data_IF_773039460652
#
_entry.id   IF_773039460652
#
_cell.length_a   1.000
_cell.length_b   1.000
_cell.length_c   1.000
_cell.angle_alpha   90.00
_cell.angle_beta   90.00
_cell.angle_gamma   90.00
#
_symmetry.space_group_name_H-M   'P 1'
#
loop_
_entity.id
_entity.type
_entity.pdbx_description
1 polymer ?
#
# COMPACT_ATOMS: atom_id res chain seq x y z
N UNK A 1 -19.68 19.58 -29.35
CA UNK A 1 -18.02 19.92 -29.17
C UNK A 1 -18.55 20.72 -27.93
N UNK A 2 -16.99 20.28 -26.77
CA UNK A 2 -16.42 21.03 -25.57
C UNK A 2 -16.56 22.45 -25.64
N UNK A 3 -17.15 23.06 -24.87
CA UNK A 3 -17.36 24.32 -24.65
C UNK A 3 -15.88 25.24 -24.77
N UNK A 4 -16.04 26.31 -25.27
CA UNK A 4 -14.16 26.91 -24.91
C UNK A 4 -14.18 27.76 -23.90
N UNK A 5 -15.07 27.91 -23.35
CA UNK A 5 -15.29 28.60 -21.51
C UNK A 5 -14.88 27.50 -20.95
N UNK A 6 -14.89 25.80 -20.80
CA UNK A 6 -14.61 25.03 -20.15
C UNK A 6 -13.26 24.30 -20.56
N UNK A 7 -12.80 24.73 -22.23
CA UNK A 7 -11.48 24.41 -22.37
C UNK A 7 -11.08 25.30 -21.68
N UNK A 8 -11.14 26.70 -21.41
CA UNK A 8 -10.34 28.01 -20.86
C UNK A 8 -10.19 27.63 -19.65
N UNK A 9 -11.43 27.50 -18.70
CA UNK A 9 -11.54 26.78 -17.27
C UNK A 9 -10.35 26.19 -16.84
N UNK A 10 -10.04 24.67 -17.62
CA UNK A 10 -9.26 23.41 -17.47
C UNK A 10 -7.83 24.09 -17.68
N UNK A 11 -7.70 25.22 -18.88
CA UNK A 11 -6.47 25.05 -19.05
C UNK A 11 -5.27 26.33 -17.83
N UNK A 12 -6.50 27.07 -17.28
CA UNK A 12 -6.27 28.18 -15.81
C UNK A 12 -6.19 27.08 -14.76
N UNK A 13 -6.89 25.47 -14.68
CA UNK A 13 -6.65 25.21 -13.52
C UNK A 13 -4.91 24.15 -13.51
N UNK A 14 -4.66 23.99 -15.05
CA UNK A 14 -3.64 22.88 -15.38
C UNK A 14 -2.13 24.50 -14.95
N UNK A 15 -2.36 25.61 -15.01
CA UNK A 15 -1.51 26.89 -15.17
C UNK A 15 -1.40 26.87 -13.75
N UNK A 16 -2.33 27.18 -12.93
CA UNK A 16 -1.69 27.04 -11.61
C UNK A 16 -1.17 25.92 -10.70
N UNK A 17 -1.85 24.81 -11.07
CA UNK A 17 -1.10 23.85 -10.46
C UNK A 17 0.35 23.59 -10.88
N UNK A 18 0.94 24.31 -12.28
CA UNK A 18 2.38 24.56 -12.59
C UNK A 18 2.88 25.52 -12.00
N UNK A 19 2.25 26.21 -11.80
CA UNK A 19 2.66 27.63 -11.08
C UNK A 19 2.87 27.14 -9.49
N UNK A 20 2.40 26.52 -8.96
CA UNK A 20 2.74 25.97 -7.39
C UNK A 20 3.22 24.90 -7.28
N UNK A 21 4.18 24.47 -8.50
CA UNK A 21 5.21 23.63 -8.31
C UNK A 21 4.51 21.78 -8.10
N UNK A 22 3.10 21.87 -8.45
CA UNK A 22 2.52 20.86 -7.88
C UNK A 22 2.22 19.69 -9.13
N UNK A 23 2.61 20.08 -10.48
CA UNK A 23 2.33 19.75 -11.52
C UNK A 23 3.40 18.05 -11.83
N UNK A 24 2.48 17.18 -11.89
CA UNK A 24 2.81 15.66 -11.70
C UNK A 24 3.57 15.33 -13.33
N UNK A 25 4.81 15.29 -13.38
CA UNK A 25 5.38 14.56 -14.57
C UNK A 25 5.80 13.38 -14.27
N UNK A 26 4.87 12.58 -15.65
CA UNK A 26 5.58 10.63 -15.83
C UNK A 26 6.66 10.69 -16.47
N UNK A 27 8.02 9.64 -16.02
CA UNK A 27 9.35 9.26 -16.00
C UNK A 27 8.63 8.28 -16.77
N UNK A 28 9.19 7.98 -17.97
CA UNK A 28 9.25 6.71 -18.65
C UNK A 28 10.40 5.59 -18.49
N UNK A 29 9.75 4.36 -18.37
CA UNK A 29 10.88 3.19 -17.90
C UNK A 29 11.17 2.52 -19.19
N UNK A 30 12.07 2.04 -19.79
CA UNK A 30 12.26 1.70 -20.30
C UNK A 30 13.18 0.22 -20.59
N UNK A 31 13.08 -0.17 -19.13
CA UNK A 31 13.10 -1.86 -18.76
C UNK A 31 12.36 -2.32 -18.12
N UNK A 32 12.50 -3.56 -17.40
CA UNK A 32 11.66 -4.19 -16.49
C UNK A 32 11.71 -3.24 -15.32
N UNK A 33 10.94 -4.06 -14.11
CA UNK A 33 11.17 -3.09 -12.98
C UNK A 33 12.24 -3.97 -12.27
N UNK A 34 13.05 -3.46 -11.41
CA UNK A 34 14.10 -4.00 -10.66
C UNK A 34 14.34 -3.07 -9.87
N UNK A 35 15.67 -3.61 -9.39
CA UNK A 35 16.36 -2.21 -8.08
C UNK A 35 17.58 -1.65 -9.32
N UNK A 36 17.79 -2.15 -10.19
CA UNK A 36 18.16 -1.09 -11.82
C UNK A 36 17.39 -0.90 -12.66
N UNK A 37 17.26 0.22 -13.20
CA UNK A 37 16.26 0.33 -14.19
C UNK A 37 16.98 1.12 -15.21
N UNK A 38 16.34 1.56 -16.14
CA UNK A 38 16.48 2.35 -17.52
C UNK A 38 15.61 3.37 -17.57
N UNK A 39 15.41 4.76 -17.15
CA UNK A 39 14.77 5.51 -17.52
C UNK A 39 15.07 6.64 -18.13
N UNK A 40 14.25 8.06 -19.27
CA UNK A 40 14.70 8.99 -19.68
C UNK A 40 16.29 8.71 -20.43
N UNK A 41 16.55 7.46 -20.95
CA UNK A 41 18.03 7.10 -21.54
C UNK A 41 19.46 6.96 -20.24
N UNK A 42 19.13 6.93 -19.08
CA UNK A 42 19.69 6.62 -17.78
C UNK A 42 19.86 5.34 -17.25
N UNK A 43 20.60 4.76 -16.68
CA UNK A 43 20.79 3.53 -15.78
C UNK A 43 20.78 4.19 -14.63
N UNK A 44 19.64 3.84 -13.64
CA UNK A 44 19.40 4.14 -12.63
C UNK A 44 18.99 3.37 -11.33
N UNK A 45 19.70 3.26 -10.49
CA UNK A 45 18.96 2.78 -8.60
C UNK A 45 17.54 3.03 -8.41
N UNK A 46 16.57 2.01 -8.50
CA UNK A 46 15.03 2.14 -8.63
C UNK A 46 14.91 2.30 -6.70
N UNK A 47 14.43 3.57 -6.16
CA UNK A 47 14.16 3.26 -4.35
C UNK A 47 12.52 4.31 -4.50
N UNK A 48 11.56 3.96 -5.60
CA UNK A 48 10.38 4.31 -5.73
C UNK A 48 9.29 2.96 -5.65
N UNK A 49 10.09 2.00 -6.34
CA UNK A 49 8.94 1.06 -6.95
C UNK A 49 8.63 0.28 -5.30
N UNK A 50 7.24 0.21 -4.78
CA UNK A 50 6.48 -1.09 -4.17
C UNK A 50 7.34 -2.24 -4.48
N UNK A 51 8.18 -2.43 -4.84
CA UNK A 51 8.84 -3.97 -4.90
C UNK A 51 9.74 -4.62 -3.81
N UNK A 52 8.98 -4.29 -2.77
CA UNK A 52 9.39 -4.90 -1.33
C UNK A 52 10.75 -5.96 -1.09
N UNK A 53 9.89 -6.99 -2.18
CA UNK A 53 10.74 -8.49 -1.83
C UNK A 53 11.70 -8.93 -3.09
N UNK A 54 11.73 -7.50 -4.33
CA UNK A 54 12.02 -7.92 -5.84
C UNK A 54 11.70 -8.96 -6.67
N UNK A 55 9.97 -8.98 -6.23
CA UNK A 55 9.91 -9.83 -7.62
C UNK A 55 9.17 -9.69 -8.81
N UNK A 56 9.42 -8.51 -8.88
CA UNK A 56 8.52 -7.83 -10.31
C UNK A 56 9.10 -8.98 -11.08
N UNK A 57 10.38 -9.24 -11.26
CA UNK A 57 10.89 -9.70 -12.59
C UNK A 57 11.59 -10.67 -12.28
N UNK A 58 11.34 -11.02 -11.24
CA UNK A 58 11.76 -12.45 -10.83
C UNK A 58 11.46 -13.74 -11.78
N UNK A 59 12.66 -14.42 -12.32
CA UNK A 59 12.10 -15.85 -13.25
C UNK A 59 11.40 -17.00 -13.39
N UNK A 60 10.81 -17.82 -11.73
CA UNK A 60 9.86 -18.15 -11.67
C UNK A 60 8.54 -17.58 -11.55
N UNK A 61 8.24 -16.18 -10.96
CA UNK A 61 7.09 -15.98 -10.92
C UNK A 61 6.29 -15.17 -12.55
N UNK A 62 7.96 -15.04 -13.73
CA UNK A 62 7.49 -14.89 -14.77
C UNK A 62 7.03 -16.07 -15.43
N UNK A 63 7.72 -16.93 -15.34
CA UNK A 63 7.47 -18.27 -15.89
C UNK A 63 6.15 -19.13 -15.05
N UNK A 64 5.47 -18.53 -13.92
CA UNK A 64 4.55 -18.97 -13.68
C UNK A 64 2.97 -18.66 -14.27
N UNK A 65 3.44 -16.92 -14.56
CA UNK A 65 2.61 -16.01 -15.05
C UNK A 65 2.47 -16.98 -16.78
N UNK A 66 3.23 -17.17 -17.29
CA UNK A 66 3.51 -17.49 -18.68
C UNK A 66 2.47 -18.85 -18.88
N UNK A 67 2.97 -19.96 -18.23
CA UNK A 67 2.32 -20.95 -18.20
C UNK A 67 0.91 -21.11 -17.15
N UNK A 68 0.06 -19.96 -16.46
CA UNK A 68 -1.01 -19.97 -16.35
C UNK A 68 -1.87 -19.47 -17.65
N UNK A 69 -1.37 -18.58 -18.10
CA UNK A 69 -1.28 -18.07 -19.66
C UNK A 69 -1.88 -19.08 -20.99
N UNK A 70 -1.11 -19.80 -20.79
CA UNK A 70 -0.95 -21.20 -21.73
C UNK A 70 -2.24 -21.65 -21.23
N UNK A 71 -2.42 -22.51 -20.07
CA UNK A 71 -3.24 -23.26 -19.59
C UNK A 71 -4.73 -22.75 -19.62
N UNK A 72 -4.59 -21.65 -19.15
CA UNK A 72 -6.27 -20.59 -18.71
C UNK A 72 -6.59 -19.60 -19.47
N UNK A 73 -5.59 -19.41 -20.88
CA UNK A 73 -5.73 -18.11 -21.37
C UNK A 73 -5.47 -17.08 -20.53
N UNK A 74 -5.48 -15.74 -21.82
CA UNK A 74 -4.48 -14.12 -21.62
C UNK A 74 -6.02 -13.40 -20.67
N UNK A 75 -7.20 -13.62 -20.77
CA UNK A 75 -8.20 -13.17 -20.15
C UNK A 75 -9.56 -13.70 -20.04
N UNK A 76 -10.27 -12.91 -18.99
CA UNK A 76 -11.99 -13.50 -18.38
C UNK A 76 -12.79 -13.24 -19.02
N UNK A 77 -12.82 -11.55 -19.70
CA UNK A 77 -13.81 -11.78 -20.21
C UNK A 77 -14.87 -11.27 -19.79
N UNK A 78 -15.29 -10.93 -18.64
CA UNK A 78 -16.29 -11.35 -17.52
C UNK A 78 -15.90 -10.79 -16.03
N UNK A 79 -16.91 -10.85 -15.26
CA UNK A 79 -17.30 -10.50 -13.97
C UNK A 79 -17.15 -11.64 -13.03
N UNK A 80 -16.98 -12.07 -11.72
CA UNK A 80 -16.59 -13.36 -11.15
C UNK A 80 -18.10 -14.34 -11.25
N UNK A 81 -19.31 -13.45 -11.10
CA UNK A 81 -20.51 -14.26 -10.80
C UNK A 81 -20.98 -14.94 -11.71
N UNK A 82 -20.86 -14.04 -13.32
CA UNK A 82 -20.83 -14.54 -14.46
C UNK A 82 -20.77 -15.50 -14.98
N UNK A 83 -18.97 -15.53 -15.88
CA UNK A 83 -18.45 -16.44 -16.25
C UNK A 83 -16.93 -16.34 -15.97
N UNK A 84 -16.63 -15.59 -15.25
CA UNK A 84 -15.31 -14.95 -14.74
C UNK A 84 -14.31 -15.45 -13.87
N UNK A 85 -14.90 -16.62 -13.07
CA UNK A 85 -14.35 -17.89 -12.51
C UNK A 85 -13.94 -19.09 -12.34
N UNK A 86 -12.34 -18.95 -12.70
CA UNK A 86 -11.38 -20.21 -12.90
C UNK A 86 -11.44 -20.92 -11.52
N UNK A 87 -11.44 -22.01 -11.56
CA UNK A 87 -10.69 -22.68 -10.61
C UNK A 87 -9.52 -21.89 -9.99
N UNK A 88 -8.54 -21.63 -10.64
CA UNK A 88 -7.41 -20.91 -10.28
C UNK A 88 -7.72 -19.96 -9.50
N UNK A 89 -8.73 -19.14 -9.35
CA UNK A 89 -8.57 -17.83 -8.75
C UNK A 89 -9.50 -18.55 -7.04
N UNK A 90 -10.12 -19.72 -6.72
CA UNK A 90 -10.48 -19.98 -6.01
C UNK A 90 -9.16 -20.94 -4.98
N UNK A 91 -8.43 -21.36 -5.65
CA UNK A 91 -7.11 -21.57 -5.41
C UNK A 91 -5.90 -20.55 -4.97
N UNK A 92 -6.17 -19.35 -5.70
CA UNK A 92 -5.32 -17.98 -4.97
C UNK A 92 -6.14 -17.66 -3.93
N UNK A 93 -7.40 -17.22 -3.69
CA UNK A 93 -8.34 -17.23 -2.88
C UNK A 93 -8.10 -17.97 -1.52
N UNK A 94 -8.03 -19.34 -1.60
CA UNK A 94 -7.68 -20.34 -0.30
C UNK A 94 -6.46 -20.03 0.00
N UNK A 95 -5.35 -20.13 -1.02
CA UNK A 95 -3.90 -19.68 -0.10
C UNK A 95 -3.78 -18.90 0.44
N UNK A 96 -4.24 -17.30 -0.27
CA UNK A 96 -4.39 -16.27 0.78
C UNK A 96 -4.74 -16.51 2.04
N UNK A 97 -6.37 -16.78 2.32
CA UNK A 97 -6.53 -17.03 3.44
C UNK A 97 -5.57 -17.65 4.42
N UNK A 98 -5.11 -18.83 4.16
CA UNK A 98 -4.40 -19.72 4.58
C UNK A 98 -3.10 -19.22 4.88
N UNK A 99 -2.29 -18.12 4.28
CA UNK A 99 -1.16 -17.30 4.26
C UNK A 99 -1.57 -16.60 5.93
N UNK A 100 -2.43 -15.72 5.46
CA UNK A 100 -2.95 -14.81 6.94
C UNK A 100 -3.70 -15.99 8.08
N UNK A 101 -3.83 -16.45 7.77
CA UNK A 101 -4.46 -17.31 9.03
C UNK A 101 -6.49 -16.54 9.30
N UNK A 102 -6.72 -16.78 7.80
CA UNK A 102 -8.35 -16.31 8.16
C UNK A 102 -8.87 -17.57 7.34
N UNK A 103 -10.05 -17.18 7.46
CA UNK A 103 -11.25 -18.28 6.85
C UNK A 103 -11.51 -18.14 5.14
N UNK A 104 -11.59 -17.37 4.92
CA UNK A 104 -11.71 -17.16 3.57
C UNK A 104 -11.96 -15.71 2.75
N UNK A 105 -11.17 -15.23 1.21
CA UNK A 105 -10.81 -14.04 0.58
C UNK A 105 -11.63 -14.06 -0.59
N UNK A 106 -11.59 -12.97 -0.53
CA UNK A 106 -12.64 -12.43 -2.39
C UNK A 106 -11.39 -11.77 -2.88
N UNK A 107 -10.89 -11.82 -3.84
CA UNK A 107 -10.28 -11.18 -4.90
C UNK A 107 -10.74 -9.84 -5.83
N UNK A 108 -10.04 -8.97 -5.94
CA UNK A 108 -10.64 -7.62 -6.82
C UNK A 108 -9.21 -7.25 -7.51
N UNK A 109 -10.18 -6.23 -8.55
CA UNK A 109 -8.73 -5.87 -9.28
C UNK A 109 -7.61 -5.10 -9.11
N UNK A 110 -7.98 -4.32 -7.72
CA UNK A 110 -7.00 -4.09 -6.88
C UNK A 110 -7.41 -3.64 -5.77
N UNK A 111 -6.59 -3.01 -5.06
CA UNK A 111 -7.00 -3.17 -3.34
C UNK A 111 -7.55 -1.74 -3.10
N UNK A 112 -7.57 -0.83 -4.26
CA UNK A 112 -8.48 0.72 -4.21
C UNK A 112 -9.54 -0.10 -4.40
N UNK A 113 -10.09 -1.02 -5.15
CA UNK A 113 -11.58 -1.63 -4.69
C UNK A 113 -11.84 -2.64 -3.83
N UNK A 114 -10.78 -3.08 -2.99
CA UNK A 114 -10.88 -3.98 -2.14
C UNK A 114 -11.34 -2.95 -0.99
N UNK A 115 -10.56 -1.89 -0.70
CA UNK A 115 -11.35 -0.93 0.21
C UNK A 115 -12.86 -0.37 0.17
N UNK A 116 -12.94 -0.03 -1.09
CA UNK A 116 -13.97 0.57 -2.00
C UNK A 116 -14.97 -0.35 -1.58
N UNK A 117 -15.18 -1.25 -1.57
CA UNK A 117 -16.11 -2.57 -1.79
C UNK A 117 -16.26 -3.22 -0.03
N UNK A 118 -16.05 -2.57 1.05
CA UNK A 118 -15.80 -3.11 1.89
C UNK A 118 -17.27 -2.42 2.80
N UNK A 119 -17.22 -1.35 2.84
CA UNK A 119 -18.23 -0.98 4.05
C UNK A 119 -19.84 -0.72 3.49
N UNK A 120 -19.77 0.21 2.11
CA UNK A 120 -21.22 -0.03 2.02
C UNK A 120 -22.02 -1.00 1.54
N UNK A 121 -21.39 -2.58 1.71
CA UNK A 121 -21.96 -3.81 2.19
C UNK A 121 -22.29 -4.35 3.33
N UNK A 122 -21.37 -3.98 4.03
CA UNK A 122 -21.23 -4.38 5.41
C UNK A 122 -22.54 -3.63 6.66
N UNK A 123 -22.22 -2.16 6.40
CA UNK A 123 -22.23 -1.07 7.08
C UNK A 123 -23.80 -0.34 6.51
N UNK A 124 -24.87 0.33 7.36
CA UNK A 124 -25.66 0.87 7.05
C UNK A 124 -25.81 2.25 8.15
N UNK A 125 -26.45 3.34 8.34
CA UNK A 125 -26.55 4.57 8.76
C UNK A 125 -26.88 3.96 10.19
N UNK A 126 -27.24 2.96 10.69
CA UNK A 126 -27.62 2.13 12.03
C UNK A 126 -26.00 2.16 12.70
N UNK A 127 -25.19 2.43 11.67
CA UNK A 127 -23.71 1.76 12.12
C UNK A 127 -22.39 2.85 12.45
N UNK A 128 -21.48 2.76 12.98
CA UNK A 128 -20.25 3.94 13.57
C UNK A 128 -19.23 3.17 12.50
N UNK A 129 -18.27 3.84 11.86
CA UNK A 129 -16.88 3.31 11.12
C UNK A 129 -15.72 4.75 11.95
N UNK A 130 -14.65 4.19 12.46
CA UNK A 130 -13.93 4.89 13.63
C UNK A 130 -12.91 4.85 12.85
N UNK A 131 -12.17 5.54 12.08
CA UNK A 131 -11.39 5.81 10.84
C UNK A 131 -9.94 6.38 11.16
N UNK A 132 -8.78 6.07 11.16
CA UNK A 132 -7.09 6.94 11.11
C UNK A 132 -7.41 8.26 10.29
N UNK A 133 -6.83 8.98 10.54
CA UNK A 133 -6.82 10.20 9.71
C UNK A 133 -6.01 10.21 9.01
N UNK A 134 -4.29 9.48 8.69
CA UNK A 134 -4.27 9.45 7.54
C UNK A 134 -4.20 7.75 6.82
N UNK A 135 -5.30 6.95 7.04
CA UNK A 135 -5.65 6.26 5.89
C UNK A 135 -5.38 6.66 4.64
N UNK A 136 -5.40 4.95 4.23
CA UNK A 136 -5.14 5.17 2.23
C UNK A 136 -6.61 5.87 2.04
N UNK A 137 -6.18 6.95 0.36
CA UNK A 137 -7.24 7.39 -0.13
C UNK A 137 -8.73 6.41 -0.19
N UNK A 138 -7.86 5.38 -0.57
CA UNK A 138 -9.05 3.94 -0.62
C UNK A 138 -10.36 3.98 0.16
N UNK A 139 -9.65 3.72 1.25
CA UNK A 139 -10.43 3.90 2.78
C UNK A 139 -11.45 4.68 2.65
N UNK A 140 -10.77 6.12 2.79
CA UNK A 140 -11.47 7.64 2.96
C UNK A 140 -12.51 7.63 1.58
N UNK A 141 -12.49 7.10 1.24
CA UNK A 141 -13.46 7.32 -0.42
C UNK A 141 -14.24 5.94 -0.26
N UNK A 142 -14.14 4.40 0.21
CA UNK A 142 -15.10 3.57 0.91
C UNK A 142 -15.60 4.01 1.77
N UNK A 143 -15.14 4.67 2.81
CA UNK A 143 -15.72 5.60 4.09
C UNK A 143 -17.13 6.36 3.37
N UNK A 144 -16.95 7.38 2.14
CA UNK A 144 -17.35 8.27 2.13
C UNK A 144 -18.77 7.75 1.09
N UNK A 145 -18.79 7.17 0.58
CA UNK A 145 -20.14 6.03 0.03
C UNK A 145 -20.60 5.59 0.93
N UNK A 146 -20.26 5.06 1.82
CA UNK A 146 -21.03 4.28 3.16
C UNK A 146 -22.13 5.40 3.75
N UNK A 147 -23.21 4.80 4.53
CA UNK A 147 -23.79 5.76 5.22
C UNK A 147 -23.88 5.90 6.53
N UNK A 148 -22.79 5.05 7.24
CA UNK A 148 -22.55 4.70 8.85
C UNK A 148 -22.15 6.27 8.96
N UNK A 149 -22.37 6.13 10.69
CA UNK A 149 -21.59 7.18 10.95
C UNK A 149 -20.16 7.20 11.39
N UNK A 150 -19.48 8.14 10.65
CA UNK A 150 -17.71 9.25 10.49
C UNK A 150 -17.27 9.24 12.06
N UNK A 151 -16.27 9.04 12.35
CA UNK A 151 -15.77 8.97 13.35
C UNK A 151 -13.93 9.19 13.00
N UNK A 152 -13.28 9.93 13.36
CA UNK A 152 -12.26 9.99 12.54
C UNK A 152 -11.20 10.09 14.05
N UNK A 153 -10.34 9.49 13.98
CA UNK A 153 -8.92 9.66 14.93
C UNK A 153 -7.65 9.85 14.44
N UNK A 154 -6.97 10.81 15.41
CA UNK A 154 -5.36 11.00 15.02
C UNK A 154 -4.72 10.08 15.18
N UNK A 155 -3.48 10.18 13.85
CA UNK A 155 -3.12 9.15 13.53
C UNK A 155 -2.24 8.08 14.77
N UNK A 156 -2.31 6.63 14.94
CA UNK A 156 -2.09 5.84 16.17
C UNK A 156 -1.73 6.24 17.31
N UNK A 157 -3.12 7.00 17.28
CA UNK A 157 -3.18 7.62 18.90
C UNK A 157 -4.35 6.80 19.18
N UNK A 158 -3.70 5.67 20.54
CA UNK A 158 -5.12 4.93 21.25
C UNK A 158 -6.19 6.08 22.23
N UNK A 159 -5.91 6.97 22.84
CA UNK A 159 -6.12 8.03 23.38
C UNK A 159 -7.31 8.54 22.65
N UNK A 160 -6.86 9.49 21.82
CA UNK A 160 -7.94 9.68 20.79
C UNK A 160 -8.95 8.78 20.34
N UNK A 161 -8.35 7.43 19.93
CA UNK A 161 -9.47 6.51 19.36
C UNK A 161 -10.53 6.39 20.36
N UNK A 162 -9.82 5.66 21.61
CA UNK A 162 -11.02 5.92 22.68
C UNK A 162 -11.95 6.58 23.28
N UNK A 163 -11.11 8.11 22.69
CA UNK A 163 -12.54 8.91 22.57
C UNK A 163 -13.27 9.13 22.11
N UNK A 164 -13.06 8.81 20.75
CA UNK A 164 -14.05 8.33 19.46
C UNK A 164 -14.72 7.01 19.84
N UNK A 165 -14.35 6.20 20.56
CA UNK A 165 -14.88 5.11 20.51
C UNK A 165 -16.61 5.34 21.79
N UNK A 166 -15.92 5.89 22.76
CA UNK A 166 -16.92 6.40 23.81
C UNK A 166 -18.07 7.89 23.02
N UNK A 167 -17.50 8.47 22.29
CA UNK A 167 -18.74 9.05 21.29
C UNK A 167 -19.56 8.78 20.38
N UNK A 168 -19.05 7.36 20.07
CA UNK A 168 -19.85 6.00 19.00
C UNK A 168 -20.64 5.62 19.84
N UNK A 169 -20.40 5.36 21.09
CA UNK A 169 -21.51 4.14 22.33
C UNK A 169 -21.93 5.08 22.92
N UNK A 170 -22.26 6.21 22.74
CA UNK A 170 -23.03 7.67 23.53
C UNK A 170 -24.44 7.26 22.49
N UNK A 171 -23.89 6.97 20.92
CA UNK A 171 -25.38 7.20 20.12
C UNK A 171 -25.74 6.09 19.69
N UNK A 172 -25.89 4.97 20.65
CA UNK A 172 -26.16 3.25 20.55
C UNK A 172 -26.02 2.97 18.89
N UNK A 173 -25.09 3.12 18.26
CA UNK A 173 -25.28 2.27 16.90
C UNK A 173 -25.00 0.94 17.01
N UNK A 174 -25.50 0.12 15.90
CA UNK A 174 -25.72 -1.01 15.90
C UNK A 174 -24.60 -1.90 15.64
N UNK A 175 -23.78 -1.32 15.35
CA UNK A 175 -22.19 -1.70 15.29
C UNK A 175 -21.37 -1.08 14.73
N UNK A 176 -19.98 -0.79 15.40
CA UNK A 176 -19.03 0.05 15.35
C UNK A 176 -17.54 -0.74 14.48
N UNK A 177 -16.83 -0.08 13.70
CA UNK A 177 -15.79 -0.61 13.01
C UNK A 177 -14.72 0.32 13.67
N UNK A 178 -13.07 -0.55 13.99
CA UNK A 178 -12.03 0.65 13.85
C UNK A 178 -11.36 0.15 12.03
N UNK A 179 -10.55 0.91 11.80
CA UNK A 179 -10.27 1.25 10.50
C UNK A 179 -8.78 1.68 10.72
N UNK A 180 -8.01 1.24 9.95
CA UNK A 180 -6.15 1.75 10.29
C UNK A 180 -5.73 0.97 9.09
N UNK A 181 -4.65 1.96 8.36
CA UNK A 181 -3.63 1.52 7.37
C UNK A 181 -2.44 0.30 8.33
N UNK A 182 -2.35 -0.40 8.32
CA UNK A 182 -1.72 -0.96 8.98
C UNK A 182 0.32 -0.83 8.96
N UNK A 183 0.21 -0.83 8.06
CA UNK A 183 1.86 0.78 7.66
C UNK A 183 1.24 1.72 6.80
N UNK A 184 1.54 3.10 7.50
CA UNK A 184 1.49 4.15 6.77
C UNK A 184 2.49 4.73 6.04
N UNK A 185 1.77 4.24 4.21
CA UNK A 185 2.49 4.45 3.20
C UNK A 185 3.39 5.52 2.98
N UNK A 186 3.30 6.69 4.02
CA UNK A 186 3.95 7.79 3.28
C UNK A 186 5.30 7.80 4.39
N UNK A 187 4.99 7.79 5.89
CA UNK A 187 5.98 7.55 6.76
C UNK A 187 6.31 5.85 7.46
N UNK A 188 6.10 5.18 7.20
CA UNK A 188 6.68 3.54 7.24
C UNK A 188 6.58 3.37 8.77
N UNK A 189 5.35 4.11 9.70
CA UNK A 189 5.06 3.91 10.88
C UNK A 189 4.16 2.54 10.63
N UNK A 190 4.54 1.90 11.67
CA UNK A 190 3.33 0.44 11.80
C UNK A 190 2.05 0.59 12.96
N UNK A 191 1.19 0.49 12.16
CA UNK A 191 0.13 0.71 13.63
C UNK A 191 -0.01 -0.12 14.69
N UNK A 192 -0.35 0.28 15.64
CA UNK A 192 -0.20 -0.28 17.44
C UNK A 192 -1.29 -0.79 17.18
N UNK A 193 -1.63 -2.29 16.51
CA UNK A 193 -2.93 -2.71 16.58
C UNK A 193 -3.18 -3.84 17.55
N UNK A 194 -2.17 -3.88 18.45
CA UNK A 194 -2.23 -4.37 19.98
C UNK A 194 -3.33 -3.33 20.52
N UNK A 195 -2.82 -2.37 20.61
CA UNK A 195 -3.82 -1.05 21.45
C UNK A 195 -5.58 -0.95 20.83
N UNK A 196 -5.08 -1.31 19.66
CA UNK A 196 -6.73 -0.59 18.47
C UNK A 196 -7.49 -2.00 19.21
N UNK A 197 -6.77 -3.47 19.06
CA UNK A 197 -7.57 -4.42 19.24
C UNK A 197 -8.17 -4.52 20.93
N UNK A 198 -7.30 -3.80 21.57
CA UNK A 198 -7.66 -4.23 23.52
C UNK A 198 -8.72 -3.00 23.24
N UNK A 199 -8.88 -2.23 22.39
CA UNK A 199 -10.05 -1.00 22.77
C UNK A 199 -10.99 -1.63 21.80
N UNK A 200 -11.04 -2.56 20.91
CA UNK A 200 -11.72 -3.01 20.00
C UNK A 200 -12.72 -3.74 21.01
N UNK A 201 -12.03 -4.95 21.60
CA UNK A 201 -12.60 -5.76 22.53
C UNK A 201 -13.29 -4.97 23.76
N UNK A 202 -13.24 -3.87 24.43
CA UNK A 202 -13.62 -3.19 24.94
C UNK A 202 -15.04 -2.67 25.08
N UNK A 203 -14.90 -1.98 23.50
CA UNK A 203 -15.98 -1.51 23.27
C UNK A 203 -16.99 -2.18 21.91
N UNK A 204 -16.55 -3.23 22.25
CA UNK A 204 -17.40 -4.53 20.68
C UNK A 204 -17.83 -3.67 19.63
N UNK A 205 -16.31 -3.48 19.20
CA UNK A 205 -15.91 -3.40 17.95
C UNK A 205 -15.10 -4.33 17.03
N UNK A 206 -15.81 -4.41 15.69
CA UNK A 206 -14.92 -4.95 14.52
C UNK A 206 -13.23 -4.38 14.36
N UNK A 207 -12.15 -4.95 13.72
CA UNK A 207 -10.83 -4.11 13.32
C UNK A 207 -11.09 -4.81 12.10
N UNK A 208 -10.73 -3.83 10.64
CA UNK A 208 -9.76 -3.45 9.89
C UNK A 208 -9.22 -3.01 9.43
N UNK A 209 -7.90 -3.80 8.64
CA UNK A 209 -6.74 -3.23 9.01
C UNK A 209 -6.57 -3.54 6.95
N UNK A 210 -5.82 -2.27 6.35
CA UNK A 210 -5.10 -2.62 5.05
C UNK A 210 -3.90 -2.80 5.04
N UNK A 211 -3.44 -3.89 5.10
CA UNK A 211 -1.74 -4.40 5.27
C UNK A 211 -0.96 -4.36 3.86
N UNK A 212 -1.51 -3.73 2.73
CA UNK A 212 -1.40 -3.30 1.30
C UNK A 212 0.51 -3.05 1.55
N UNK A 213 1.07 -2.26 2.94
CA UNK A 213 2.29 -2.13 2.72
C UNK A 213 3.11 -3.26 4.14
N UNK A 214 2.53 -4.16 3.83
CA UNK A 214 3.08 -4.74 4.95
C UNK A 214 2.78 -6.47 4.28
N UNK A 215 1.70 -6.75 4.03
CA UNK A 215 1.89 -8.49 3.51
C UNK A 215 2.94 -9.01 2.53
N UNK A 216 3.49 -10.02 3.15
CA UNK A 216 4.33 -10.34 2.24
C UNK A 216 6.11 -10.23 3.38
N UNK A 217 6.38 -9.45 3.88
CA UNK A 217 7.51 -8.91 4.53
C UNK A 217 7.54 -8.34 6.10
N UNK A 218 6.31 -7.82 6.03
CA UNK A 218 6.45 -7.41 7.66
C UNK A 218 5.50 -8.88 9.08
N UNK A 219 6.24 -9.56 9.93
CA UNK A 219 6.06 -9.73 11.04
C UNK A 219 6.89 -10.89 10.87
N UNK A 220 7.33 -11.85 11.45
CA UNK A 220 8.01 -13.03 11.88
C UNK A 220 8.31 -13.94 10.25
N UNK A 221 7.23 -14.09 9.76
CA UNK A 221 7.13 -15.20 8.45
C UNK A 221 6.08 -14.09 7.54
N UNK A 222 6.51 -12.68 7.75
CA UNK A 222 5.70 -11.94 6.83
C UNK A 222 4.41 -12.16 6.38
N UNK A 223 3.16 -12.28 7.38
CA UNK A 223 1.90 -12.74 7.56
C UNK A 223 1.22 -11.15 7.24
N UNK A 224 2.14 -9.99 7.57
CA UNK A 224 1.73 -9.11 7.73
C UNK A 224 1.77 -8.21 9.45
N UNK A 225 0.72 -7.12 9.64
CA UNK A 225 1.27 -6.62 10.74
C UNK A 225 0.22 -7.24 12.05
N UNK A 226 -0.96 -7.79 11.78
CA UNK A 226 -1.25 -8.85 12.79
C UNK A 226 -0.08 -9.79 12.90
N UNK A 227 0.35 -10.32 12.62
CA UNK A 227 1.79 -11.03 13.13
C UNK A 227 2.58 -10.48 13.71
N UNK A 228 2.98 -8.93 13.06
CA UNK A 228 4.01 -8.22 13.86
C UNK A 228 3.44 -7.93 15.05
N UNK A 229 2.52 -7.78 15.56
CA UNK A 229 1.95 -7.05 16.63
C UNK A 229 1.40 -8.25 17.20
N UNK A 230 1.48 -9.32 17.41
CA UNK A 230 0.90 -10.51 17.75
C UNK A 230 -0.72 -10.55 18.55
N UNK A 231 -1.28 -10.16 17.37
CA UNK A 231 -3.21 -9.97 17.32
C UNK A 231 -3.36 -11.09 16.46
N UNK A 232 -2.80 -11.97 15.56
CA UNK A 232 -3.48 -12.88 14.90
C UNK A 232 -4.88 -13.45 15.80
N UNK A 233 -6.08 -13.47 14.56
CA UNK A 233 -7.26 -14.04 15.05
C UNK A 233 -8.06 -12.84 16.07
N UNK A 234 -7.63 -11.83 15.82
CA UNK A 234 -8.14 -10.29 16.67
C UNK A 234 -8.47 -9.20 15.76
N UNK A 235 -7.95 -9.37 14.65
CA UNK A 235 -8.48 -8.65 13.03
C UNK A 235 -9.65 -9.15 12.53
N UNK A 236 -10.62 -8.51 12.33
CA UNK A 236 -11.59 -9.61 11.38
C UNK A 236 -11.77 -9.42 10.17
N UNK A 237 -11.11 -8.21 9.42
CA UNK A 237 -11.37 -7.94 7.76
C UNK A 237 -9.65 -7.55 7.48
N UNK A 238 -8.89 -8.17 7.05
CA UNK A 238 -7.68 -7.70 6.33
C UNK A 238 -7.86 -7.82 4.78
N UNK A 239 -7.78 -6.15 4.29
CA UNK A 239 -7.73 -5.66 2.54
C UNK A 239 -5.82 -6.00 2.38
N UNK A 240 -5.96 -6.22 1.60
CA UNK A 240 -4.01 -5.88 1.03
C UNK A 240 -3.99 -6.27 -0.41
N UNK A 241 -2.66 -6.17 -1.36
CA UNK A 241 -2.45 -5.81 -2.44
C UNK A 241 -1.81 -6.88 -3.24
N UNK A 242 -2.07 -7.09 -4.72
CA UNK A 242 -0.71 -8.30 -4.96
C UNK A 242 0.28 -7.49 -5.97
N UNK A 243 -0.14 -5.82 -5.62
CA UNK A 243 0.65 -4.50 -6.64
C UNK A 243 1.53 -4.21 -5.93
N UNK A 244 2.56 -4.88 -4.92
CA UNK A 244 3.36 -4.73 -4.05
C UNK A 244 4.17 -5.78 -3.87
N UNK A 245 4.33 -6.45 -2.53
CA UNK A 245 4.94 -7.28 -1.97
C UNK A 245 4.74 -8.48 -3.19
N UNK A 246 3.87 -8.87 -2.79
CA UNK A 246 3.22 -9.85 -3.63
C UNK A 246 3.20 -10.22 -5.18
N UNK A 247 4.50 -9.83 -5.92
CA UNK A 247 4.85 -9.64 -7.24
C UNK A 247 4.64 -8.64 -8.01
N UNK A 248 4.27 -7.56 -7.20
CA UNK A 248 4.00 -6.04 -8.15
C UNK A 248 3.70 -5.87 -9.01
N UNK A 249 2.17 -7.19 -9.56
CA UNK A 249 1.22 -6.74 -10.83
C UNK A 249 0.30 -5.91 -10.30
N UNK A 250 -0.84 -6.62 -10.91
CA UNK A 250 -2.47 -5.71 -10.09
C UNK A 250 -3.38 -6.89 -9.22
N UNK A 251 -4.38 -6.78 -8.97
CA UNK A 251 -4.84 -7.34 -7.79
C UNK A 251 -4.88 -6.72 -6.59
N UNK A 252 -6.13 -7.17 -5.70
CA UNK A 252 -6.60 -6.88 -4.49
C UNK A 252 -7.35 -7.62 -3.97
N UNK A 253 -6.98 -7.98 -2.52
CA UNK A 253 -8.16 -8.69 -2.18
C UNK A 253 -8.24 -8.44 -0.41
N UNK A 254 -9.83 -9.02 0.01
CA UNK A 254 -10.04 -9.03 1.63
C UNK A 254 -10.29 -10.24 1.94
N UNK A 255 -9.80 -10.30 2.99
CA UNK A 255 -9.89 -11.80 4.09
C UNK A 255 -10.73 -11.14 5.24
N UNK A 256 -11.38 -12.86 5.88
CA UNK A 256 -12.18 -12.44 6.80
C UNK A 256 -12.75 -13.77 7.35
N UNK A 257 -13.86 -13.86 7.77
CA UNK A 257 -14.62 -14.50 8.17
C UNK A 257 -15.85 -14.50 7.13
N UNK A 258 -15.90 -16.17 7.17
CA UNK A 258 -16.71 -17.17 5.76
C UNK A 258 -17.97 -15.64 5.34
N UNK A 259 -18.55 -15.53 6.20
CA UNK A 259 -20.06 -14.67 6.17
C UNK A 259 -19.89 -13.19 5.44
N UNK A 260 -18.55 -12.49 6.04
CA UNK A 260 -18.55 -11.12 5.90
C UNK A 260 -17.92 -11.57 4.13
N UNK A 261 -17.09 -12.11 3.95
CA UNK A 261 -16.80 -12.48 2.65
C UNK A 261 -17.68 -13.17 1.43
N UNK A 262 -18.23 -13.83 1.88
CA UNK A 262 -19.90 -14.30 0.98
C UNK A 262 -21.01 -12.79 1.06
N UNK A 263 -20.80 -11.93 1.46
CA UNK A 263 -21.30 -10.51 1.72
C UNK A 263 -20.96 -9.94 0.87
N UNK A 264 -19.69 -9.94 1.04
CA UNK A 264 -18.88 -8.78 -0.30
C UNK A 264 -19.23 -9.62 -1.55
N UNK A 265 -19.62 -10.49 -1.51
CA UNK A 265 -19.09 -11.59 -3.10
C UNK A 265 -20.67 -11.32 -3.71
N UNK A 266 -21.76 -11.37 -2.39
CA UNK A 266 -23.08 -10.78 -2.94
C UNK A 266 -23.61 -9.06 -3.24
N UNK A 267 -22.79 -8.54 -3.07
CA UNK A 267 -22.89 -6.90 -2.69
C UNK A 267 -21.95 -5.27 -3.15
N UNK A 268 -20.55 -6.38 -2.87
CA UNK A 268 -19.53 -5.34 -3.12
C UNK A 268 -19.76 -5.11 -4.75
N UNK A 269 -19.88 -3.81 -4.84
CA UNK A 269 -19.98 -3.20 -6.35
C UNK A 269 -18.72 -3.39 -7.28
N UNK A 270 -17.62 -3.10 -6.97
CA UNK A 270 -16.50 -3.14 -7.29
C UNK A 270 -15.95 -4.93 -7.66
N UNK A 271 -16.53 -5.38 -6.86
CA UNK A 271 -16.35 -7.05 -7.38
C UNK A 271 -17.70 -7.31 -8.51
N UNK A 272 -18.79 -6.93 -8.46
CA UNK A 272 -19.43 -7.30 -8.87
C UNK A 272 -19.96 -6.79 -10.19
N UNK A 273 -19.10 -5.73 -10.47
CA UNK A 273 -18.96 -4.65 -11.94
C UNK A 273 -17.30 -4.67 -12.56
N UNK A 274 -16.30 -4.89 -12.11
CA UNK A 274 -15.18 -5.24 -12.61
C UNK A 274 -15.22 -6.63 -12.70
N UNK A 275 -14.21 -6.63 -14.17
CA UNK A 275 -13.61 -8.06 -14.60
C UNK A 275 -12.71 -8.92 -13.35
N UNK A 276 -12.64 -9.69 -13.47
CA UNK A 276 -12.10 -11.07 -13.15
C UNK A 276 -10.34 -10.37 -13.56
N UNK A 277 -9.37 -11.27 -12.47
CA UNK A 277 -8.01 -11.18 -12.17
C UNK A 277 -7.54 -12.00 -13.86
N UNK A 278 -6.76 -11.53 -14.56
CA UNK A 278 -6.06 -12.36 -15.50
C UNK A 278 -5.49 -13.39 -15.10
N UNK A 279 -5.53 -15.13 -15.71
CA UNK A 279 -4.84 -16.00 -15.39
C UNK A 279 -3.36 -15.68 -15.13
N UNK A 280 -2.85 -15.02 -15.66
CA UNK A 280 -1.22 -14.95 -15.69
C UNK A 280 -0.73 -14.07 -14.54
N UNK A 281 -1.30 -12.83 -13.99
CA UNK A 281 -1.90 -12.79 -12.56
C UNK A 281 -2.02 -13.45 -11.28
N UNK A 282 -2.94 -14.45 -11.47
CA UNK A 282 -3.42 -15.32 -10.39
C UNK A 282 -2.47 -16.54 -10.42
N UNK A 283 -1.76 -16.52 -11.55
CA UNK A 283 -0.31 -17.93 -11.39
C UNK A 283 0.76 -17.26 -11.14
N UNK A 284 1.18 -16.02 -11.29
CA UNK A 284 2.60 -15.45 -10.72
C UNK A 284 2.00 -14.88 -9.22
N UNK A 285 0.55 -14.89 -8.82
CA UNK A 285 0.52 -14.63 -7.32
C UNK A 285 0.55 -16.10 -6.06
N UNK A 286 -0.25 -16.94 -6.77
CA UNK A 286 0.01 -18.44 -6.36
C UNK A 286 1.63 -18.77 -5.84
N UNK A 287 2.45 -18.63 -7.39
CA UNK A 287 3.98 -18.77 -6.87
C UNK A 287 4.59 -18.37 -6.13
N UNK A 288 4.30 -16.60 -6.10
CA UNK A 288 4.72 -15.58 -4.99
C UNK A 288 4.45 -16.28 -3.70
N UNK A 289 3.27 -16.88 -2.99
CA UNK A 289 2.72 -16.95 -1.73
C UNK A 289 3.40 -18.43 -1.54
N UNK A 290 3.71 -19.17 -2.73
CA UNK A 290 4.44 -20.65 -2.47
C UNK A 290 5.86 -20.25 -2.16
N UNK A 291 6.71 -19.30 -2.32
CA UNK A 291 8.04 -18.77 -2.20
C UNK A 291 8.63 -17.97 -0.56
N UNK A 292 7.09 -17.42 -0.34
CA UNK A 292 7.88 -16.46 0.76
C UNK A 292 7.01 -17.49 1.79
N UNK A 293 6.14 -18.37 1.22
CA UNK A 293 5.41 -19.26 2.77
C UNK A 293 6.63 -20.43 2.96
N UNK A 294 7.82 -20.59 2.09
CA UNK A 294 8.69 -21.57 2.04
C UNK A 294 9.74 -20.92 2.66
N UNK A 295 10.18 -19.70 2.92
CA UNK A 295 11.22 -19.42 2.61
C UNK A 295 11.25 -17.73 3.28
N UNK A 296 12.11 -16.98 4.49
CA UNK A 296 12.12 -15.85 5.13
C UNK A 296 13.40 -14.93 4.60
N UNK A 297 14.17 -15.38 3.62
CA UNK A 297 15.09 -14.78 3.23
C UNK A 297 15.08 -13.11 2.97
N UNK A 298 14.15 -13.32 1.78
CA UNK A 298 13.46 -12.28 1.05
C UNK A 298 13.26 -10.95 1.70
N UNK A 299 12.21 -11.62 2.56
CA UNK A 299 11.36 -10.71 4.09
C UNK A 299 12.74 -9.95 4.76
N UNK A 300 13.50 -11.13 5.40
CA UNK A 300 14.69 -10.41 6.76
C UNK A 300 15.86 -10.11 5.45
N UNK A 301 16.18 -9.56 4.32
CA UNK A 301 16.83 -8.99 3.61
C UNK A 301 16.50 -7.73 3.21
N UNK A 302 15.00 -7.71 3.29
CA UNK A 302 14.37 -6.19 2.65
C UNK A 302 14.28 -5.45 4.19
N UNK A 303 14.42 -6.44 5.37
CA UNK A 303 14.35 -5.73 6.96
C UNK A 303 15.67 -5.05 7.31
N UNK A 304 16.60 -5.88 7.31
CA UNK A 304 18.10 -5.55 7.36
C UNK A 304 18.56 -4.39 6.08
N UNK A 305 18.47 -4.05 5.15
CA UNK A 305 18.35 -2.92 4.22
C UNK A 305 17.84 -2.07 4.35
N UNK A 306 15.99 -1.72 5.02
CA UNK A 306 15.91 -0.94 5.40
C UNK A 306 16.72 -0.80 7.18
N UNK A 307 16.69 -1.20 7.83
CA UNK A 307 17.59 -0.71 9.24
C UNK A 307 18.55 0.03 9.09
N UNK A 308 20.04 -0.50 8.13
CA UNK A 308 20.69 -0.25 7.57
C UNK A 308 20.98 1.45 6.70
N UNK A 309 20.24 1.44 5.79
CA UNK A 309 19.67 2.70 4.84
C UNK A 309 19.23 3.76 6.24
N UNK A 310 18.24 2.74 6.54
CA UNK A 310 17.76 4.47 8.09
C UNK A 310 19.20 4.98 8.96
N UNK A 311 19.54 3.97 9.66
CA UNK A 311 20.55 4.06 10.73
C UNK A 311 21.95 5.51 10.02
N UNK A 312 22.07 4.30 8.76
CA UNK A 312 23.23 5.13 7.87
C UNK A 312 22.47 6.83 7.39
N UNK A 313 21.45 7.17 6.85
CA UNK A 313 21.06 8.32 6.75
C UNK A 313 20.70 8.96 7.90
N UNK A 314 20.56 8.86 8.90
CA UNK A 314 20.41 9.40 10.24
C UNK A 314 21.90 9.94 10.85
N UNK A 315 22.73 9.03 10.50
CA UNK A 315 24.13 9.10 10.60
C UNK A 315 24.83 10.43 10.20
N UNK A 316 24.44 10.60 8.36
CA UNK A 316 24.57 11.49 7.51
C UNK A 316 23.92 12.93 8.36
N UNK A 317 23.30 13.40 9.16
CA UNK A 317 22.19 14.03 9.44
C UNK A 317 20.82 14.22 9.01
N UNK A 318 20.23 13.66 8.12
CA UNK A 318 19.06 13.81 7.65
C UNK A 318 18.27 13.67 8.79
N UNK A 319 16.74 14.71 8.41
CA UNK A 319 15.99 13.71 9.82
C UNK A 319 14.94 12.90 8.76
N UNK A 320 15.14 11.85 9.63
CA UNK A 320 14.43 10.81 9.53
C UNK A 320 13.50 10.14 10.68
N UNK A 321 12.45 10.33 10.41
CA UNK A 321 11.37 9.81 11.24
C UNK A 321 11.37 8.02 11.87
N UNK A 322 10.67 8.10 13.02
CA UNK A 322 11.06 6.80 13.41
C UNK A 322 9.81 5.55 12.82
N UNK A 323 10.50 4.48 12.03
CA UNK A 323 9.64 3.70 11.49
C UNK A 323 9.90 2.46 11.42
N UNK A 324 9.28 0.84 11.55
CA UNK A 324 9.77 -0.33 11.34
C UNK A 324 10.06 -0.97 10.25
N UNK A 325 9.15 -0.18 8.89
CA UNK A 325 8.80 -0.65 7.83
C UNK A 325 9.94 -0.11 6.98
N UNK A 326 9.89 -1.15 5.40
CA UNK A 326 11.08 -0.98 4.35
C UNK A 326 10.27 0.19 3.75
N UNK A 327 10.06 1.48 4.38
CA UNK A 327 9.85 2.64 3.70
C UNK A 327 10.46 3.97 4.82
N UNK A 328 11.31 4.39 3.98
CA UNK A 328 12.31 5.82 4.72
C UNK A 328 11.82 7.07 4.46
N UNK A 329 11.21 7.92 4.88
CA UNK A 329 11.03 9.40 4.86
C UNK A 329 12.34 10.02 4.83
N UNK A 330 12.85 10.60 3.62
CA UNK A 330 13.71 11.68 3.92
C UNK A 330 13.03 13.22 4.06
N UNK A 331 12.45 13.88 5.52
CA UNK A 331 11.77 14.58 5.91
C UNK A 331 13.00 16.06 5.03
N UNK A 332 11.62 16.79 4.16
CA UNK A 332 12.45 18.24 3.64
C UNK A 332 11.53 19.16 3.72
N UNK A 333 9.93 19.37 4.10
CA UNK A 333 8.91 19.85 4.67
C UNK A 333 8.41 20.66 3.35
N UNK A 334 9.54 21.40 2.40
CA UNK A 334 9.50 22.13 1.38
C UNK A 334 9.24 21.34 0.23
N UNK A 335 7.90 21.76 -0.42
CA UNK A 335 7.57 20.69 -1.52
C UNK A 335 8.59 21.35 -2.75
N UNK A 336 9.10 22.86 -3.23
CA UNK A 336 10.09 22.84 -3.92
C UNK A 336 11.33 22.29 -4.01
N UNK A 337 11.58 22.16 -2.82
CA UNK A 337 13.21 21.72 -1.83
C UNK A 337 13.38 19.91 -2.54
N UNK A 338 12.38 19.44 -2.33
CA UNK A 338 11.97 17.87 -2.58
C UNK A 338 12.01 17.56 -3.92
N UNK A 339 11.62 18.48 -4.77
CA UNK A 339 11.39 17.61 -6.50
C UNK A 339 12.96 18.09 -7.15
N UNK A 340 13.34 19.46 -5.93
CA UNK A 340 14.88 19.71 -6.81
C UNK A 340 15.86 18.73 -6.22
N UNK A 341 15.74 17.90 -5.31
CA UNK A 341 16.39 17.31 -4.35
C UNK A 341 16.24 15.90 -5.41
N UNK A 342 15.13 15.70 -5.51
CA UNK A 342 15.16 14.52 -6.59
C UNK A 342 15.38 14.33 -7.74
N UNK A 343 15.24 15.64 -8.59
CA UNK A 343 16.10 15.88 -9.88
C UNK A 343 17.47 15.68 -10.04
N UNK A 344 18.45 16.15 -8.70
CA UNK A 344 19.72 16.07 -8.61
C UNK A 344 20.18 14.66 -8.19
N UNK A 345 19.02 14.14 -7.30
CA UNK A 345 19.54 12.78 -6.98
C UNK A 345 19.19 11.77 -8.22
N UNK A 346 18.51 11.84 -9.54
CA UNK A 346 18.13 11.29 -10.48
C UNK A 346 19.73 11.61 -11.53
N UNK A 347 20.05 12.80 -11.68
CA UNK A 347 22.07 13.12 -11.92
C UNK A 347 22.87 12.28 -11.56
N UNK A 348 22.70 11.85 -10.20
CA UNK A 348 23.38 10.67 -9.38
C UNK A 348 23.32 9.61 -9.44
N UNK A 349 22.50 8.94 -10.30
CA UNK A 349 21.68 7.66 -10.63
C UNK A 349 21.13 6.88 -9.82
N UNK A 350 20.07 7.75 -9.03
CA UNK A 350 19.21 7.62 -8.03
C UNK A 350 17.94 8.01 -8.37
N UNK A 351 17.08 7.07 -8.47
CA UNK A 351 15.87 7.26 -9.04
C UNK A 351 14.76 7.36 -7.64
N UNK A 352 14.34 8.62 -7.48
CA UNK A 352 13.37 9.03 -6.52
C UNK A 352 12.34 9.81 -6.86
N UNK A 353 11.40 10.28 -6.40
CA UNK A 353 10.39 10.89 -6.26
C UNK A 353 10.21 12.04 -4.75
N UNK A 354 9.75 13.37 -5.12
CA UNK A 354 9.52 13.88 -3.72
C UNK A 354 8.19 13.73 -3.83
N UNK A 355 7.44 13.94 -2.27
CA UNK A 355 6.26 13.71 -2.48
C UNK A 355 5.62 15.27 -1.59
N UNK A 356 4.32 15.55 -1.71
CA UNK A 356 4.33 17.07 -1.19
C UNK A 356 2.80 17.09 -1.37
N UNK A 357 2.15 18.05 -1.17
CA UNK A 357 0.48 18.32 -0.97
C UNK A 357 0.30 17.65 -2.55
N UNK A 358 -1.26 16.96 -2.99
CA UNK A 358 -2.20 16.59 -1.56
C UNK A 358 -1.79 15.22 -1.45
N UNK A 359 -1.02 14.62 -1.80
CA UNK A 359 -0.10 13.45 -0.94
C UNK A 359 0.12 13.33 0.41
N UNK A 360 0.46 14.12 0.39
CA UNK A 360 1.20 14.76 2.33
C UNK A 360 0.56 16.04 2.59
N UNK A 361 0.41 16.26 3.72
CA UNK A 361 -0.05 17.78 4.20
C UNK A 361 0.88 18.41 4.00
N UNK A 362 0.39 20.10 3.43
CA UNK A 362 1.55 20.74 3.35
C UNK A 362 2.24 21.31 4.71
N UNK A 363 3.60 21.54 4.53
CA UNK A 363 4.97 21.72 5.01
C UNK A 363 5.48 20.32 5.45
N UNK A 364 4.78 19.34 4.82
CA UNK A 364 5.21 17.81 5.13
C UNK A 364 5.86 16.63 4.31
N UNK A 365 6.53 18.29 3.19
CA UNK A 365 7.30 16.91 1.68
C UNK A 365 8.45 16.25 2.12
N UNK A 366 8.42 15.60 1.30
CA UNK A 366 9.65 14.59 1.78
C UNK A 366 9.70 13.92 0.58
N UNK A 367 10.90 13.25 0.54
CA UNK A 367 11.48 11.97 -0.31
C UNK A 367 11.32 10.71 0.09
N UNK A 368 10.08 9.76 -0.29
CA UNK A 368 9.96 8.53 0.39
C UNK A 368 11.42 7.70 -0.51
N UNK A 369 11.72 6.83 0.48
CA UNK A 369 12.87 6.15 0.04
C UNK A 369 12.09 4.54 -0.07
N UNK A 370 11.67 4.11 -0.88
CA UNK A 370 11.44 2.70 -1.15
C UNK A 370 12.15 1.38 -1.33
N UNK A 371 12.66 0.37 0.28
CA UNK A 371 13.68 -0.12 0.20
C UNK A 371 13.15 -1.84 -0.50
N UNK A 372 14.10 -2.57 -1.31
CA UNK A 372 14.03 -3.75 -1.63
C UNK A 372 14.86 -5.36 -1.28
N UNK A 373 14.49 -6.21 -1.14
CA UNK A 373 15.62 -7.00 -0.84
C UNK A 373 16.36 -7.41 -2.79
N UNK A 374 15.71 -6.96 -3.64
CA UNK A 374 16.76 -6.43 -4.57
C UNK A 374 17.91 -5.93 -4.30
N UNK A 375 18.09 -4.87 -3.51
CA UNK A 375 19.14 -4.16 -3.40
C UNK A 375 20.48 -4.69 -2.73
N UNK A 376 21.32 -4.64 -3.16
CA UNK A 376 22.89 -4.62 -2.77
C UNK A 376 23.28 -3.75 -1.78
N UNK A 377 24.10 -4.47 -1.04
CA UNK A 377 24.83 -3.17 -0.10
C UNK A 377 25.74 -2.22 -0.89
N UNK A 378 26.29 -2.50 -2.01
CA UNK A 378 26.34 -1.63 -3.26
C UNK A 378 25.64 -0.45 -3.67
N UNK A 379 24.52 -1.01 -3.56
CA UNK A 379 23.07 -0.15 -4.21
C UNK A 379 23.12 1.03 -3.28
N UNK A 380 22.64 0.77 -1.89
CA UNK A 380 22.82 1.22 -0.39
C UNK A 380 23.68 1.88 -0.47
N UNK A 381 24.99 2.01 -0.35
CA UNK A 381 26.07 2.75 -0.07
C UNK A 381 26.16 3.84 -0.93
N UNK A 382 26.14 3.96 -2.68
CA UNK A 382 25.31 4.54 -3.63
C UNK A 382 25.24 5.70 -3.70
N UNK A 383 23.66 5.07 -2.89
CA UNK A 383 22.39 5.94 -2.64
C UNK A 383 22.92 6.74 -1.49
N UNK A 384 23.02 6.21 -0.59
CA UNK A 384 23.34 7.09 0.95
C UNK A 384 24.45 8.17 0.21
N UNK A 385 25.48 7.92 -0.65
CA UNK A 385 26.63 8.99 -0.84
C UNK A 385 25.76 10.13 -1.59
N UNK A 386 24.97 9.42 -2.54
CA UNK A 386 24.73 10.30 -3.27
C UNK A 386 23.32 11.44 -2.68
N UNK A 387 22.66 10.72 -1.71
CA UNK A 387 21.66 11.24 -0.76
C UNK A 387 22.50 12.92 0.52
N UNK A 388 24.26 12.32 0.92
CA UNK A 388 24.84 12.96 1.15
C UNK A 388 25.61 13.98 0.23
N UNK A 389 26.04 14.03 -0.60
CA UNK A 389 26.59 14.89 -2.16
C UNK A 389 25.05 16.16 -2.05
N UNK A 390 23.98 15.48 -2.61
CA UNK A 390 23.14 16.44 -2.76
C UNK A 390 22.23 17.05 -1.85
N UNK A 391 22.14 16.53 -0.42
CA UNK A 391 21.59 17.11 1.28
C UNK A 391 23.17 18.54 1.30
N UNK A 392 24.34 17.58 1.23
CA UNK A 392 25.16 19.43 1.43
C UNK A 392 25.01 20.28 0.42
N UNK A 393 24.99 19.54 -0.55
CA UNK A 393 24.67 20.96 -1.86
C UNK A 393 23.39 21.72 -1.81
N UNK A 394 22.28 21.15 -1.17
CA UNK A 394 20.84 22.34 -1.21
C UNK A 394 20.97 22.52 0.62
N UNK A 395 22.03 22.87 1.46
CA UNK A 395 21.98 22.64 2.44
C UNK A 395 21.22 21.86 3.75
N UNK A 396 20.71 21.10 2.93
CA UNK A 396 19.88 20.08 4.11
C UNK A 396 20.38 19.38 5.04
N UNK A 397 21.50 19.33 4.32
CA UNK A 397 22.73 18.73 6.01
C UNK A 397 24.21 19.80 5.88
N UNK A 398 24.61 19.29 7.64
CA UNK A 398 26.02 19.95 7.54
C UNK A 398 27.48 19.43 6.11
#
# INVERSE_FOLDING_TARGET
MISEKYLQHLQNELQNIENDGLYKRERIITSQQSAEIEANGKKLLNFCANNYLGLSNNPEVMKASQDMIQSHGYGMSSVRFICGTQDIHKDLEKKIADFLGLEDTILYAAAFDANGGVFEPLFTEEDAIISDELNHASIIDGVRLCKAARYRYKNNNMADLEAQLIAASEKNHRFKIIVTDGVFSMDGIVADLKGVCDLADKYDALVMVDDSHATGFIGKTGRGTHEANEVMGRVDIITSTLGKALGGALGGFTSGKKEIIDMLRQRSRPYLFSNSLAPGIVGAALRVLDMISDDTSLRDKVMENAEYFRTEMKAKGFDIPEGDAAIVPVMLYDAPLSQKMAEKLMDEGIYVIGFFYPVVPKGKARIRVQLSAAHTREHLDKAIAAFEKVGKELGVIS
#
